data_IF_964243168495
#
_entry.id   IF_964243168495
#
_cell.length_a   1.000
_cell.length_b   1.000
_cell.length_c   1.000
_cell.angle_alpha   90.00
_cell.angle_beta   90.00
_cell.angle_gamma   90.00
#
_symmetry.space_group_name_H-M   'P 1'
#
loop_
_entity.id
_entity.type
_entity.pdbx_description
1 polymer ?
#
# COMPACT_ATOMS: atom_id res chain seq x y z
N UNK A 1 8.96 -46.19 -36.73
CA UNK A 1 9.26 -44.41 -36.94
C UNK A 1 8.68 -43.57 -35.73
N UNK A 2 7.94 -44.73 -34.61
CA UNK A 2 6.67 -44.26 -33.47
C UNK A 2 8.09 -44.10 -32.36
N UNK A 3 9.02 -44.58 -32.22
CA UNK A 3 10.04 -44.97 -30.85
C UNK A 3 10.55 -43.82 -30.79
N UNK A 4 10.96 -42.94 -31.53
CA UNK A 4 12.08 -41.56 -31.42
C UNK A 4 11.60 -40.19 -30.74
N UNK A 5 9.91 -40.35 -31.16
CA UNK A 5 8.87 -39.12 -30.45
C UNK A 5 8.60 -39.63 -28.88
N UNK A 6 8.96 -40.92 -28.74
CA UNK A 6 8.29 -41.21 -27.19
C UNK A 6 9.43 -40.97 -26.38
N UNK A 7 10.88 -41.03 -26.45
CA UNK A 7 11.92 -40.79 -26.10
C UNK A 7 12.27 -39.24 -25.59
N UNK A 8 11.70 -38.26 -26.94
CA UNK A 8 12.29 -37.13 -26.48
C UNK A 8 11.38 -36.56 -25.44
N UNK A 9 9.91 -36.62 -25.54
CA UNK A 9 9.28 -36.12 -24.80
C UNK A 9 9.43 -37.15 -23.44
N UNK A 10 10.05 -38.06 -23.13
CA UNK A 10 10.35 -38.57 -21.59
C UNK A 10 11.89 -37.66 -21.33
N UNK A 11 12.46 -37.41 -22.16
CA UNK A 11 14.08 -36.55 -21.51
C UNK A 11 13.44 -35.33 -21.42
N UNK A 12 12.45 -34.64 -21.95
CA UNK A 12 11.81 -32.90 -21.66
C UNK A 12 11.11 -33.17 -20.48
N UNK A 13 10.75 -34.19 -19.85
CA UNK A 13 9.98 -34.33 -18.35
C UNK A 13 11.06 -34.36 -17.58
N UNK A 14 12.04 -35.17 -17.37
CA UNK A 14 13.14 -35.57 -16.59
C UNK A 14 13.48 -34.40 -16.19
N UNK A 15 14.29 -33.39 -17.65
CA UNK A 15 15.03 -32.17 -17.57
C UNK A 15 14.32 -30.99 -16.26
N UNK A 16 12.66 -30.79 -16.93
CA UNK A 16 12.52 -29.80 -16.66
C UNK A 16 11.94 -30.82 -14.92
N UNK A 17 12.18 -31.75 -14.61
CA UNK A 17 11.92 -32.27 -13.09
C UNK A 17 13.30 -32.23 -12.24
N UNK A 18 14.22 -32.39 -12.85
CA UNK A 18 15.17 -31.78 -12.26
C UNK A 18 15.90 -30.32 -12.01
N UNK A 19 15.25 -29.70 -12.91
CA UNK A 19 15.70 -28.48 -13.16
C UNK A 19 14.40 -27.53 -11.75
N UNK A 20 13.45 -28.22 -11.55
CA UNK A 20 12.64 -27.83 -10.19
C UNK A 20 12.95 -28.15 -9.21
N UNK A 21 13.56 -29.29 -9.10
CA UNK A 21 14.17 -29.58 -7.71
C UNK A 21 15.41 -29.32 -7.46
N UNK A 22 16.20 -28.90 -8.11
CA UNK A 22 17.19 -27.76 -7.89
C UNK A 22 17.36 -26.35 -7.12
N UNK A 23 16.29 -26.06 -7.58
CA UNK A 23 15.62 -24.76 -7.52
C UNK A 23 14.91 -24.68 -5.78
N UNK A 24 15.12 -25.67 -5.38
CA UNK A 24 14.31 -25.96 -3.92
C UNK A 24 15.36 -26.18 -2.85
N UNK A 25 16.41 -26.61 -3.40
CA UNK A 25 17.73 -27.09 -2.48
C UNK A 25 18.53 -25.94 -2.10
N UNK A 26 18.27 -24.70 -2.32
CA UNK A 26 18.99 -23.12 -2.24
C UNK A 26 18.37 -22.84 -1.13
N UNK A 27 17.49 -23.43 0.14
CA UNK A 27 17.25 -22.56 1.14
C UNK A 27 18.24 -22.79 2.23
N UNK A 28 19.35 -21.92 2.46
CA UNK A 28 20.24 -22.13 3.07
C UNK A 28 20.24 -21.73 4.86
N UNK A 29 19.90 -22.77 5.34
CA UNK A 29 19.94 -22.38 6.91
C UNK A 29 20.98 -21.59 7.47
N UNK A 30 20.41 -20.01 7.91
CA UNK A 30 21.76 -19.31 8.45
C UNK A 30 21.41 -20.04 9.74
N UNK A 31 22.63 -20.69 10.71
CA UNK A 31 22.81 -20.79 12.05
C UNK A 31 23.39 -19.64 12.45
N UNK A 32 23.30 -19.15 13.89
CA UNK A 32 23.62 -18.23 14.90
C UNK A 32 24.95 -19.11 15.52
N UNK A 33 25.72 -18.44 16.04
CA UNK A 33 26.48 -18.75 16.98
C UNK A 33 26.35 -19.28 18.15
N UNK A 34 25.04 -19.23 18.36
CA UNK A 34 24.50 -20.30 19.70
C UNK A 34 23.98 -21.31 19.57
N UNK A 35 23.83 -21.89 18.54
CA UNK A 35 23.27 -23.18 17.79
C UNK A 35 21.58 -23.38 17.90
N UNK A 36 20.93 -21.86 18.22
CA UNK A 36 19.79 -21.89 17.77
C UNK A 36 19.01 -21.10 16.32
N UNK A 37 17.76 -21.99 16.11
CA UNK A 37 17.66 -22.16 15.26
C UNK A 37 16.32 -21.29 14.98
N UNK A 38 16.16 -19.98 15.02
CA UNK A 38 15.67 -19.10 15.11
C UNK A 38 14.87 -18.83 13.36
N UNK A 39 13.85 -19.83 13.22
CA UNK A 39 12.55 -19.51 11.82
C UNK A 39 12.21 -18.07 11.16
N UNK A 40 12.96 -17.45 10.60
CA UNK A 40 12.31 -16.01 10.24
C UNK A 40 11.43 -16.39 9.11
N UNK A 41 10.20 -17.23 9.58
CA UNK A 41 9.00 -16.95 8.85
C UNK A 41 8.94 -15.40 8.04
N UNK A 42 9.23 -14.17 8.36
CA UNK A 42 8.76 -13.51 7.60
C UNK A 42 9.42 -13.34 6.47
N UNK A 43 10.94 -13.32 5.81
CA UNK A 43 11.55 -13.30 5.14
C UNK A 43 11.12 -13.96 3.46
N UNK A 44 10.53 -15.25 3.77
CA UNK A 44 10.11 -16.22 2.32
C UNK A 44 9.00 -15.85 2.09
N UNK A 45 7.78 -15.34 3.49
CA UNK A 45 6.24 -15.21 2.76
C UNK A 45 6.44 -13.83 2.07
N UNK A 46 7.40 -12.96 2.74
CA UNK A 46 7.38 -11.25 1.86
C UNK A 46 8.19 -11.23 0.07
N UNK A 47 9.38 -12.18 0.15
CA UNK A 47 10.01 -12.12 -0.68
C UNK A 47 8.77 -12.82 -2.32
N UNK A 48 8.17 -14.13 -1.73
CA UNK A 48 6.83 -14.75 -2.89
C UNK A 48 5.70 -13.85 -2.49
N UNK A 49 5.01 -12.94 -1.84
CA UNK A 49 3.95 -12.41 -2.17
C UNK A 49 4.23 -11.11 -1.98
N UNK A 50 4.91 -10.59 -2.24
CA UNK A 50 5.84 -9.21 -2.85
C UNK A 50 6.22 -9.19 -4.27
N UNK A 51 6.78 -10.00 -5.11
CA UNK A 51 6.54 -10.80 -6.30
C UNK A 51 5.41 -11.14 -7.28
N UNK A 52 4.52 -11.50 -6.67
CA UNK A 52 3.41 -11.89 -7.61
C UNK A 52 2.02 -10.92 -7.29
N UNK A 53 1.97 -9.76 -5.87
CA UNK A 53 0.98 -9.00 -5.90
C UNK A 53 1.58 -7.75 -6.63
N UNK A 54 3.29 -7.47 -6.54
CA UNK A 54 3.53 -5.81 -7.21
C UNK A 54 3.35 -6.14 -8.51
N UNK A 55 3.36 -7.40 -9.10
CA UNK A 55 3.56 -7.34 -10.46
C UNK A 55 1.92 -7.57 -11.17
N UNK A 56 1.23 -8.07 -10.64
CA UNK A 56 -0.13 -8.16 -11.11
C UNK A 56 -0.55 -6.45 -10.90
N UNK A 57 -0.65 -5.77 -9.71
CA UNK A 57 -1.24 -4.49 -9.25
C UNK A 57 -0.36 -3.57 -10.16
N UNK A 58 1.15 -3.76 -10.36
CA UNK A 58 1.84 -2.48 -11.45
C UNK A 58 1.46 -2.81 -12.75
N UNK A 59 1.24 -3.81 -13.22
CA UNK A 59 0.70 -4.16 -14.67
C UNK A 59 -1.05 -3.44 -14.76
N UNK A 60 -1.69 -3.61 -13.76
CA UNK A 60 -2.68 -2.36 -13.82
C UNK A 60 -2.56 -0.79 -14.14
N UNK A 61 -1.88 -0.47 -13.14
CA UNK A 61 -1.68 0.99 -12.90
C UNK A 61 -0.31 1.20 -14.25
N UNK A 62 -0.67 1.57 -15.36
CA UNK A 62 0.16 2.20 -15.85
C UNK A 62 1.21 3.00 -16.01
N UNK A 63 2.35 3.27 -16.80
CA UNK A 63 3.57 3.76 -16.11
C UNK A 63 3.92 5.23 -15.28
N UNK A 64 3.05 6.06 -14.90
CA UNK A 64 3.38 7.12 -14.42
C UNK A 64 2.56 6.83 -12.79
N UNK A 65 2.13 5.85 -12.63
CA UNK A 65 1.53 5.49 -11.00
C UNK A 65 1.91 4.78 -10.30
N UNK A 66 2.93 3.94 -10.14
CA UNK A 66 3.51 2.44 -10.41
C UNK A 66 3.04 2.19 -8.61
N UNK A 67 3.06 3.29 -7.86
CA UNK A 67 2.99 3.23 -6.44
C UNK A 67 1.55 2.97 -5.64
N UNK A 68 0.96 3.88 -7.12
CA UNK A 68 -0.53 3.55 -6.53
C UNK A 68 -1.19 2.32 -6.85
N UNK A 69 -0.97 1.59 -8.15
CA UNK A 69 -1.43 0.31 -8.19
C UNK A 69 -0.77 -0.93 -7.36
N UNK A 70 0.26 -0.28 -6.67
CA UNK A 70 0.62 -1.07 -5.40
C UNK A 70 -0.13 -1.32 -3.99
N UNK A 71 -0.93 -0.49 -3.91
CA UNK A 71 -1.97 -0.40 -3.45
C UNK A 71 -3.47 -1.17 -3.45
N UNK A 72 -3.46 -1.81 -4.46
CA UNK A 72 -4.45 -2.42 -4.79
C UNK A 72 -4.16 -3.80 -5.07
N UNK A 73 -2.83 -4.30 -5.39
CA UNK A 73 -2.01 -5.14 -5.41
C UNK A 73 -1.35 -5.97 -4.57
N UNK A 74 -1.03 -5.57 -3.37
CA UNK A 74 -0.14 -5.56 -2.26
C UNK A 74 0.87 -5.03 -1.48
N UNK A 75 1.44 -5.46 -1.12
CA UNK A 75 3.14 -4.86 -0.06
C UNK A 75 4.24 -4.85 -1.05
N UNK A 76 4.21 -3.66 -1.94
CA UNK A 76 5.66 -3.47 -1.93
C UNK A 76 6.61 -3.34 -0.76
N UNK A 77 6.94 -3.76 -0.14
CA UNK A 77 7.60 -3.99 0.67
C UNK A 77 9.23 -4.05 0.49
N UNK A 78 9.85 -2.79 0.09
CA UNK A 78 11.35 -2.71 -0.42
C UNK A 78 11.21 -2.20 1.55
N UNK A 79 12.05 -3.44 2.07
CA UNK A 79 12.81 -2.40 3.59
C UNK A 79 13.95 -2.04 3.16
N UNK A 80 13.75 -0.50 3.40
CA UNK A 80 14.68 0.44 3.61
C UNK A 80 15.29 0.13 4.98
N UNK A 81 16.52 -0.64 5.31
CA UNK A 81 16.82 -1.19 6.53
C UNK A 81 17.25 0.20 7.62
N UNK A 82 17.13 0.48 8.35
CA UNK A 82 17.50 0.95 9.59
C UNK A 82 16.48 1.28 10.28
N UNK A 83 16.96 2.71 11.17
CA UNK A 83 15.94 3.23 12.12
C UNK A 83 13.92 3.50 11.24
N UNK A 84 14.74 4.41 10.26
CA UNK A 84 12.93 4.42 9.52
C UNK A 84 12.15 3.76 8.86
N UNK A 85 13.18 2.60 8.66
CA UNK A 85 12.69 1.23 7.57
C UNK A 85 11.31 0.87 8.97
N UNK A 86 12.25 0.44 10.20
CA UNK A 86 11.69 -0.24 11.42
C UNK A 86 10.46 0.55 12.20
N UNK A 87 10.56 1.82 11.93
CA UNK A 87 9.53 3.12 12.68
C UNK A 87 8.42 2.86 11.44
N UNK A 88 8.79 2.58 10.16
CA UNK A 88 7.72 3.58 9.14
C UNK A 88 7.11 1.77 9.03
N UNK A 89 7.54 0.62 9.32
CA UNK A 89 7.06 -0.48 9.39
C UNK A 89 6.09 -1.07 10.46
N UNK A 90 6.56 -0.56 11.40
CA UNK A 90 5.47 -0.77 12.79
C UNK A 90 4.59 0.07 12.47
N UNK A 91 4.38 1.43 12.29
CA UNK A 91 3.48 2.42 11.97
C UNK A 91 2.41 1.55 10.89
N UNK A 92 2.83 0.89 9.59
CA UNK A 92 2.10 0.36 8.54
C UNK A 92 1.51 -0.98 9.12
N UNK A 93 2.33 -1.81 9.97
CA UNK A 93 1.70 -2.72 10.65
C UNK A 93 0.60 -2.84 11.57
N UNK A 94 0.64 -1.32 12.16
CA UNK A 94 -0.52 -0.89 13.31
C UNK A 94 -1.93 -0.58 12.68
N UNK A 95 -1.23 0.33 11.43
CA UNK A 95 -2.62 0.90 10.42
C UNK A 95 -3.16 -0.15 9.92
N UNK A 96 -2.95 -1.59 9.29
CA UNK A 96 -3.34 -2.78 9.16
C UNK A 96 -4.62 -3.29 9.94
N UNK A 97 -3.82 -3.23 10.85
CA UNK A 97 -4.56 -4.37 11.99
C UNK A 97 -5.46 -3.03 13.05
N UNK A 98 -5.97 -1.96 12.48
CA UNK A 98 -7.02 -1.15 13.17
C UNK A 98 -7.90 -0.81 11.91
N UNK A 99 -7.01 -0.67 10.69
CA UNK A 99 -7.85 -0.47 9.65
C UNK A 99 -8.09 -1.62 8.81
N UNK A 100 -8.90 -2.57 9.05
CA UNK A 100 -8.53 -3.66 7.95
C UNK A 100 -9.20 -3.44 6.39
N UNK A 101 -10.36 -2.22 6.30
CA UNK A 101 -10.73 -1.92 5.50
C UNK A 101 -10.02 -0.62 4.48
N UNK A 102 -8.98 -0.49 4.87
CA UNK A 102 -7.95 0.41 4.26
C UNK A 102 -6.84 -0.53 3.71
N UNK A 103 -6.77 0.05 2.17
CA UNK A 103 -5.08 -0.70 1.30
C UNK A 103 -4.61 0.14 2.24
N UNK A 104 -3.43 -0.64 2.75
CA UNK A 104 -2.19 0.00 3.17
C UNK A 104 -1.01 -0.52 2.81
N UNK A 105 0.02 0.51 1.98
CA UNK A 105 1.05 0.10 1.68
C UNK A 105 2.26 0.88 1.24
N UNK A 106 3.33 0.45 1.29
CA UNK A 106 5.02 1.11 1.68
C UNK A 106 5.26 0.59 0.61
N UNK A 107 6.04 2.44 -0.38
CA UNK A 107 6.93 2.44 -1.29
C UNK A 107 8.00 3.07 -0.56
N UNK A 108 9.32 2.75 -0.42
CA UNK A 108 10.54 3.48 0.09
C UNK A 108 10.23 3.65 1.86
N UNK A 109 10.52 5.16 1.45
CA UNK A 109 10.38 5.87 2.91
C UNK A 109 8.44 5.89 3.56
N UNK A 110 7.62 5.74 2.25
CA UNK A 110 7.03 6.37 2.40
C UNK A 110 5.74 5.36 2.81
N UNK A 111 4.33 5.45 3.24
CA UNK A 111 3.65 4.75 3.90
C UNK A 111 2.35 5.94 3.11
N UNK A 112 1.41 4.80 2.74
CA UNK A 112 -0.11 5.54 1.81
C UNK A 112 -1.12 4.26 2.33
N UNK A 113 -2.32 4.69 3.10
CA UNK A 113 -3.25 4.36 3.79
C UNK A 113 -4.82 5.10 2.68
N UNK A 114 -4.72 4.03 2.07
CA UNK A 114 -6.12 4.33 1.00
C UNK A 114 -7.21 4.04 1.79
N UNK A 115 -8.70 4.57 1.62
CA UNK A 115 -9.90 4.81 2.48
C UNK A 115 -10.76 4.76 1.39
N UNK A 116 -11.61 3.85 0.59
CA UNK A 116 -12.51 4.00 -0.03
C UNK A 116 -13.86 4.81 -0.16
N UNK A 117 -13.74 5.83 -0.91
CA UNK A 117 -14.78 6.95 -0.44
C UNK A 117 -16.39 7.08 -0.10
N UNK A 118 -16.54 5.76 -0.48
CA UNK A 118 -17.99 4.80 -0.49
C UNK A 118 -18.34 4.55 1.53
N UNK A 119 -16.94 4.30 2.26
CA UNK A 119 -16.71 4.04 3.73
C UNK A 119 -17.21 5.96 4.09
N UNK A 120 -16.50 6.54 4.00
CA UNK A 120 -16.33 8.51 4.17
C UNK A 120 -17.20 8.76 3.94
N UNK A 121 -17.91 8.48 2.42
CA UNK A 121 -18.77 9.98 2.70
C UNK A 121 -20.06 9.11 1.75
N UNK A 122 -20.90 9.98 1.94
CA UNK A 122 -22.19 9.36 0.43
C UNK A 122 -22.21 10.31 -0.67
N UNK A 123 -22.73 9.49 -1.63
CA UNK A 123 -22.69 10.33 -3.20
C UNK A 123 -22.73 11.49 -3.32
N UNK A 124 -21.48 12.55 -4.20
CA UNK A 124 -21.46 13.28 -4.52
C UNK A 124 -21.20 14.75 -2.91
N UNK A 125 -21.29 13.88 -1.66
CA UNK A 125 -20.62 14.42 -0.53
C UNK A 125 -19.62 14.93 -0.33
N UNK A 126 -19.09 15.54 0.76
CA UNK A 126 -17.82 15.77 1.16
C UNK A 126 -18.09 15.53 3.08
N UNK A 127 -19.06 15.70 3.76
CA UNK A 127 -19.35 15.07 4.81
C UNK A 127 -19.45 14.00 5.18
N UNK A 128 -18.40 13.65 6.26
CA UNK A 128 -18.02 12.11 6.86
C UNK A 128 -19.16 11.62 7.70
N UNK A 129 -19.30 10.24 7.08
CA UNK A 129 -20.60 9.57 7.60
C UNK A 129 -20.43 9.98 8.99
N UNK A 130 -20.95 9.25 10.14
CA UNK A 130 -20.66 8.61 11.53
C UNK A 130 -19.82 7.59 11.68
N UNK A 131 -20.05 6.86 10.53
CA UNK A 131 -18.67 5.20 11.14
C UNK A 131 -17.31 5.70 10.35
N UNK A 132 -17.96 6.94 9.12
CA UNK A 132 -16.28 7.29 8.65
C UNK A 132 -15.52 7.84 10.17
N UNK A 133 -16.16 8.45 10.92
CA UNK A 133 -15.26 8.90 12.28
C UNK A 133 -14.55 8.09 12.61
N UNK A 134 -15.13 6.89 13.10
CA UNK A 134 -14.44 5.72 13.86
C UNK A 134 -13.12 5.04 12.90
N UNK A 135 -13.27 5.21 11.73
CA UNK A 135 -12.25 4.61 10.87
C UNK A 135 -10.90 5.63 11.21
N UNK A 136 -11.34 7.16 10.94
CA UNK A 136 -10.51 8.29 10.95
C UNK A 136 -10.04 8.57 12.15
N UNK A 137 -11.01 8.22 13.49
CA UNK A 137 -10.19 8.34 14.60
C UNK A 137 -9.10 6.58 15.09
N UNK A 138 -9.38 5.78 14.69
CA UNK A 138 -8.16 4.98 14.58
C UNK A 138 -6.98 5.18 13.86
N UNK A 139 -7.41 5.85 12.82
CA UNK A 139 -6.35 6.33 12.16
C UNK A 139 -5.34 7.52 12.60
N UNK A 140 -6.19 8.29 13.45
CA UNK A 140 -5.54 9.31 14.01
C UNK A 140 -4.92 8.86 15.82
N UNK A 141 -5.43 7.53 16.20
CA UNK A 141 -4.96 7.18 17.27
C UNK A 141 -2.89 6.47 16.61
N UNK A 142 -3.23 5.85 15.60
CA UNK A 142 -1.43 5.65 14.89
C UNK A 142 -0.91 6.77 14.71
N UNK A 143 -1.45 7.87 14.38
CA UNK A 143 -0.89 8.92 13.83
C UNK A 143 0.09 9.32 14.81
N UNK A 144 -1.04 9.47 16.38
CA UNK A 144 -0.76 10.61 17.12
C UNK A 144 0.23 9.25 18.24
N UNK A 145 0.46 7.96 17.61
CA UNK A 145 1.34 7.53 18.70
C UNK A 145 3.17 7.27 17.91
N UNK A 146 2.85 7.49 16.36
CA UNK A 146 4.01 7.61 15.80
C UNK A 146 4.10 9.31 15.19
N UNK A 147 4.66 10.04 16.20
CA UNK A 147 4.58 11.88 16.01
C UNK A 147 5.79 12.43 15.21
N UNK A 148 6.95 11.37 14.68
CA UNK A 148 7.71 11.83 13.57
C UNK A 148 7.53 11.53 12.48
N UNK A 149 6.16 11.85 11.33
CA UNK A 149 5.97 11.73 10.53
C UNK A 149 5.04 13.03 10.18
N UNK A 150 5.08 13.60 8.32
CA UNK A 150 4.30 14.49 8.33
C UNK A 150 3.38 13.32 7.11
N UNK A 151 2.07 14.22 6.86
CA UNK A 151 1.02 13.28 6.38
C UNK A 151 0.51 14.52 5.41
N UNK A 152 0.08 14.01 4.35
CA UNK A 152 -0.70 14.81 2.60
C UNK A 152 -1.74 13.32 3.05
N UNK A 153 -3.21 14.61 2.92
CA UNK A 153 -4.21 13.85 2.82
C UNK A 153 -4.70 14.05 1.20
N UNK A 154 -4.77 13.01 0.71
CA UNK A 154 -5.17 13.06 -0.62
C UNK A 154 -6.60 12.65 -1.28
N UNK A 155 -7.47 13.89 -1.89
CA UNK A 155 -8.47 13.64 -2.41
C UNK A 155 -8.09 12.98 -3.50
N UNK A 156 -9.35 11.97 -3.96
CA UNK A 156 -9.10 11.39 -5.62
C UNK A 156 -10.89 10.90 -6.19
N UNK A 157 -11.36 11.46 -7.31
CA UNK A 157 -12.29 11.11 -7.84
C UNK A 157 -12.45 10.03 -8.89
N UNK A 158 -13.34 9.66 -9.12
CA UNK A 158 -13.48 8.70 -10.79
C UNK A 158 -13.68 9.78 -11.80
N UNK A 159 -13.50 9.52 -13.12
CA UNK A 159 -13.50 10.65 -14.11
C UNK A 159 -14.53 11.05 -14.33
N UNK A 160 -15.59 10.71 -13.64
CA UNK A 160 -17.47 11.11 -13.82
C UNK A 160 -17.60 12.41 -13.50
N UNK A 161 -18.14 13.38 -14.07
CA UNK A 161 -18.31 14.91 -14.24
C UNK A 161 -17.27 15.82 -14.18
N UNK A 162 -17.28 16.77 -14.53
CA UNK A 162 -16.31 18.02 -14.95
C UNK A 162 -14.94 18.02 -14.45
N UNK A 163 -13.91 18.01 -14.74
CA UNK A 163 -12.58 18.02 -14.28
C UNK A 163 -12.51 19.43 -12.84
N UNK A 164 -13.57 20.60 -13.01
CA UNK A 164 -13.04 21.46 -12.12
C UNK A 164 -14.21 21.04 -10.95
N UNK A 165 -14.98 20.42 -11.23
CA UNK A 165 -16.40 19.83 -9.89
C UNK A 165 -15.50 18.68 -9.14
N UNK A 166 -14.63 17.95 -9.84
CA UNK A 166 -13.50 16.59 -9.54
C UNK A 166 -13.03 17.27 -8.57
N UNK A 167 -12.16 18.29 -9.34
CA UNK A 167 -11.18 18.92 -8.51
C UNK A 167 -11.42 19.38 -6.76
N UNK A 168 -12.46 20.25 -6.93
CA UNK A 168 -13.33 20.75 -5.66
C UNK A 168 -13.57 20.18 -4.88
N UNK A 169 -14.38 18.73 -5.44
CA UNK A 169 -14.95 17.66 -4.61
C UNK A 169 -13.88 16.56 -3.91
N UNK A 170 -12.83 16.75 -4.15
CA UNK A 170 -11.94 16.10 -3.80
C UNK A 170 -10.92 16.64 -2.93
N UNK A 171 -10.73 18.01 -3.26
CA UNK A 171 -10.30 19.02 -1.72
C UNK A 171 -11.31 18.84 -0.83
N UNK A 172 -12.21 19.32 -0.72
CA UNK A 172 -13.58 19.72 0.09
C UNK A 172 -13.51 17.70 1.05
N UNK A 173 -13.41 16.86 0.07
CA UNK A 173 -13.61 15.49 0.84
C UNK A 173 -11.81 15.14 1.92
N UNK A 174 -10.79 15.83 1.24
CA UNK A 174 -9.47 15.85 2.12
C UNK A 174 -9.63 16.76 2.94
N UNK A 175 -9.90 17.71 2.91
CA UNK A 175 -10.11 18.73 4.00
C UNK A 175 -10.93 18.18 5.10
N UNK A 176 -12.21 17.31 4.74
CA UNK A 176 -12.62 16.56 6.09
C UNK A 176 -12.16 15.29 6.59
N UNK A 177 -11.69 14.88 6.05
CA UNK A 177 -11.14 14.08 6.63
C UNK A 177 -9.90 14.69 7.70
N UNK A 178 -8.94 15.89 6.99
CA UNK A 178 -7.67 16.86 7.78
C UNK A 178 -8.88 16.99 9.10
N UNK A 179 -9.46 17.71 9.03
CA UNK A 179 -10.55 18.34 10.36
C UNK A 179 -11.00 17.29 11.16
N UNK A 180 -10.87 15.99 10.85
CA UNK A 180 -11.71 15.26 11.17
C UNK A 180 -10.46 14.68 12.70
N UNK A 181 -8.95 14.21 11.43
CA UNK A 181 -7.94 13.92 11.94
C UNK A 181 -7.12 14.50 13.20
N UNK A 182 -7.42 16.17 12.89
CA UNK A 182 -6.89 17.59 13.93
C UNK A 182 -7.90 16.89 15.45
N UNK A 183 -9.72 16.77 15.20
CA UNK A 183 -9.95 17.02 16.53
C UNK A 183 -9.84 15.81 16.99
N UNK A 184 -8.77 14.71 16.48
CA UNK A 184 -8.65 13.61 17.18
C UNK A 184 -7.38 13.59 17.61
N UNK A 185 -7.18 14.70 17.80
CA UNK A 185 -5.21 15.20 17.87
C UNK A 185 -4.36 14.85 17.36
N UNK A 186 -4.25 14.83 15.91
CA UNK A 186 -3.25 14.69 15.54
C UNK A 186 -2.94 16.38 14.83
N UNK A 187 -1.78 16.87 15.47
CA UNK A 187 -1.55 17.97 15.58
C UNK A 187 -1.58 18.83 14.17
N UNK A 188 -1.71 20.09 13.56
CA UNK A 188 -2.12 20.26 12.41
C UNK A 188 -0.59 20.53 11.65
N UNK A 189 0.61 21.16 11.86
CA UNK A 189 1.76 21.30 11.39
C UNK A 189 2.19 20.39 10.84
N UNK A 190 2.05 18.60 11.21
CA UNK A 190 1.97 17.80 10.66
C UNK A 190 1.15 16.96 9.64
N UNK A 191 0.56 17.94 9.15
CA UNK A 191 -0.76 17.40 8.30
C UNK A 191 -1.34 18.57 6.98
N UNK A 192 -0.86 18.43 6.09
CA UNK A 192 -1.13 18.70 4.92
C UNK A 192 -2.47 18.87 3.73
N UNK A 193 -3.31 18.61 3.02
CA UNK A 193 -4.11 18.70 1.91
C UNK A 193 -3.66 19.00 0.50
N UNK A 194 -4.19 18.03 -0.13
CA UNK A 194 -4.38 17.89 -1.59
C UNK A 194 -5.46 17.33 -2.27
N UNK A 195 -5.82 17.79 -3.32
CA UNK A 195 -7.03 17.28 -4.16
C UNK A 195 -6.17 17.21 -5.33
N UNK A 196 -6.57 16.04 -5.82
CA UNK A 196 -6.31 15.50 -6.80
C UNK A 196 -7.40 15.37 -8.43
N UNK A 197 -8.46 15.37 -7.51
CA UNK A 197 -9.80 15.34 -8.75
C UNK A 197 -9.41 13.77 -9.75
N UNK A 198 -9.45 13.72 -10.61
CA UNK A 198 -9.88 12.41 -11.50
C UNK A 198 -8.14 12.68 -12.30
N UNK A 199 -7.44 12.91 -11.85
CA UNK A 199 -5.84 12.98 -12.51
C UNK A 199 -4.88 11.99 -12.19
N UNK A 200 -5.41 11.46 -11.12
CA UNK A 200 -4.30 10.43 -10.79
C UNK A 200 -5.04 9.09 -9.83
N UNK A 201 -5.30 8.62 -11.92
CA UNK A 201 -6.28 6.75 -11.15
C UNK A 201 -5.31 6.26 -10.55
N UNK A 202 -5.91 5.03 -10.04
CA UNK A 202 -4.88 3.80 -9.67
C UNK A 202 -5.70 2.56 -10.60
N UNK A 203 -6.80 2.72 -11.18
CA UNK A 203 -7.62 1.61 -12.12
C UNK A 203 -8.00 2.04 -12.65
N UNK A 204 -8.75 1.40 -13.59
CA UNK A 204 -8.97 2.33 -15.44
C UNK A 204 -10.51 2.55 -15.10
N UNK A 205 -10.96 3.99 -15.08
CA UNK A 205 -12.12 4.67 -15.51
C UNK A 205 -13.06 3.76 -16.05
N UNK A 206 -12.64 3.25 -17.02
CA UNK A 206 -14.08 2.73 -17.57
C UNK A 206 -14.62 1.85 -17.36
N UNK A 207 -14.28 0.56 -15.97
CA UNK A 207 -14.67 0.14 -15.42
C UNK A 207 -15.25 0.57 -13.90
N UNK A 208 -16.84 -0.27 -13.70
CA UNK A 208 -17.57 0.34 -12.79
C UNK A 208 -16.30 0.29 -11.27
N UNK A 209 -15.31 -1.36 -11.47
CA UNK A 209 -14.54 -1.46 -10.23
C UNK A 209 -13.90 -0.69 -10.28
N UNK A 210 -12.73 0.04 -11.10
CA UNK A 210 -12.27 0.77 -11.22
C UNK A 210 -12.26 2.08 -10.99
N UNK A 211 -13.11 2.68 -11.25
CA UNK A 211 -14.33 4.16 -10.74
C UNK A 211 -14.08 4.02 -9.23
N UNK A 212 -14.98 2.72 -8.86
CA UNK A 212 -14.84 2.89 -7.34
C UNK A 212 -13.17 2.64 -6.25
N UNK A 213 -12.20 1.85 -7.08
CA UNK A 213 -11.39 2.05 -6.90
C UNK A 213 -10.59 3.54 -6.80
N UNK A 214 -10.76 4.39 -8.16
CA UNK A 214 -10.46 6.01 -8.09
C UNK A 214 -11.19 6.82 -6.37
N UNK A 215 -12.29 6.20 -6.65
CA UNK A 215 -13.02 7.20 -5.21
C UNK A 215 -12.42 6.43 -4.14
N UNK A 216 -11.11 7.43 -3.77
CA UNK A 216 -10.50 7.12 -2.54
C UNK A 216 -9.99 8.41 -1.91
N UNK A 217 -10.07 8.60 -0.56
CA UNK A 217 -9.10 9.43 0.14
C UNK A 217 -7.89 9.09 0.70
N UNK A 218 -6.43 8.91 0.45
CA UNK A 218 -5.48 8.41 0.85
C UNK A 218 -4.40 9.08 1.67
N UNK A 219 -4.16 8.85 3.01
CA UNK A 219 -3.03 8.90 3.75
C UNK A 219 -1.82 9.07 3.02
N UNK A 220 -1.37 9.81 2.29
CA UNK A 220 0.86 9.98 2.47
C UNK A 220 1.36 10.22 3.60
N UNK A 221 1.76 9.10 4.19
CA UNK A 221 2.62 9.43 5.41
C UNK A 221 4.14 9.58 5.17
N UNK A 222 5.41 10.20 5.12
CA UNK A 222 6.64 10.14 5.17
C UNK A 222 7.15 10.86 6.37
N UNK A 223 8.42 9.93 6.73
CA UNK A 223 9.32 10.68 7.58
C UNK A 223 9.74 12.65 7.49
N UNK A 224 9.50 13.02 8.82
CA UNK A 224 9.86 13.90 9.03
C UNK A 224 11.26 14.69 9.30
N UNK A 225 11.91 15.55 9.32
CA UNK A 225 13.32 15.80 9.73
C UNK A 225 14.12 15.20 10.57
N UNK A 226 12.30 14.92 12.05
CA UNK A 226 13.64 14.88 13.43
C UNK A 226 13.63 13.27 13.08
N UNK A 227 12.88 12.47 11.85
CA UNK A 227 12.96 11.06 11.88
C UNK A 227 14.10 10.53 11.32
N UNK A 228 14.26 11.71 9.93
CA UNK A 228 15.70 11.41 9.14
C UNK A 228 17.00 11.85 10.07
N UNK A 229 17.15 12.57 11.06
CA UNK A 229 17.95 13.27 11.76
C UNK A 229 18.76 11.73 12.96
N UNK A 230 17.92 10.78 13.05
CA UNK A 230 18.06 9.15 13.68
C UNK A 230 18.87 8.90 12.91
N UNK A 231 19.05 8.83 11.69
CA UNK A 231 19.92 7.96 10.88
C UNK A 231 21.35 8.26 10.53
N UNK A 232 21.61 9.56 11.00
CA UNK A 232 23.12 9.41 10.75
C UNK A 232 24.13 9.44 11.78
#
# INVERSE_FOLDING_TARGET
>A
MIDAEMNVRWSIKITVAAIVGILLLSAGCATNPDGTTEYKRTAIGALGGAAVGAGSGALIAGSGHRGAGALIGGVAGAAAGGAIGNYMDRQAAEMKRKLPEAAVAREGDKLYVALPSGILFDVDRAETKPTAKDSIAKAAEVLVKYPDTYITVEGHTDSTGTTNYNQKLSERRADAVRDQLLRDGVPASRVSVKGYGESAPVADNATPEGRQSNRRVQLEIRPNERLKAQQG
#
